data_IF_748338267732
#
_entry.id   IF_748338267732
#
_cell.length_a   1.000
_cell.length_b   1.000
_cell.length_c   1.000
_cell.angle_alpha   90.00
_cell.angle_beta   90.00
_cell.angle_gamma   90.00
#
_symmetry.space_group_name_H-M   'P 1'
#
loop_
_entity.id
_entity.type
_entity.pdbx_description
1 polymer ?
#
# COMPACT_ATOMS: atom_id res chain seq x y z
N UNK A 1 1.82 22.67 24.74
CA UNK A 1 1.32 24.30 24.33
C UNK A 1 2.59 24.74 23.00
N UNK A 2 3.57 24.78 22.74
CA UNK A 2 4.52 25.13 21.62
C UNK A 2 4.23 24.18 20.31
N UNK A 3 4.41 23.34 20.40
CA UNK A 3 3.74 22.11 19.33
C UNK A 3 2.44 22.58 18.50
N UNK A 4 1.39 23.14 19.49
CA UNK A 4 0.14 23.42 19.07
C UNK A 4 0.14 24.23 18.24
N UNK A 5 1.41 25.70 18.76
CA UNK A 5 0.86 26.92 18.09
C UNK A 5 1.90 26.64 16.98
N UNK A 6 2.82 26.10 16.76
CA UNK A 6 3.48 25.50 15.37
C UNK A 6 3.05 25.16 14.24
N UNK A 7 2.32 23.82 15.04
CA UNK A 7 0.88 23.67 13.97
C UNK A 7 -0.07 24.92 13.21
N UNK A 8 -0.48 25.60 14.25
CA UNK A 8 -1.61 26.27 13.83
C UNK A 8 -0.77 27.47 13.24
N UNK A 9 0.31 27.74 13.21
CA UNK A 9 1.17 29.07 12.16
C UNK A 9 1.74 28.75 11.10
N UNK A 10 1.86 27.42 11.00
CA UNK A 10 2.57 26.65 9.62
C UNK A 10 0.85 26.25 8.34
N UNK A 11 0.03 25.91 9.47
CA UNK A 11 -1.32 25.14 8.44
C UNK A 11 -1.49 26.32 7.73
N UNK A 12 -2.00 27.23 7.45
CA UNK A 12 -2.11 27.97 6.54
C UNK A 12 -1.03 28.39 5.53
N UNK A 13 0.22 28.31 5.88
CA UNK A 13 1.45 28.27 4.80
C UNK A 13 1.10 26.87 4.28
N UNK A 14 1.41 25.81 4.57
CA UNK A 14 1.38 24.66 3.58
C UNK A 14 -0.11 24.36 3.08
N UNK A 15 -1.10 24.97 3.56
CA UNK A 15 -2.24 24.77 2.73
C UNK A 15 -2.12 25.63 1.02
N UNK A 16 -2.10 26.85 1.71
CA UNK A 16 -1.21 28.08 0.26
C UNK A 16 -0.48 27.29 -0.57
N UNK A 17 0.99 26.77 0.36
CA UNK A 17 1.69 26.28 -0.64
C UNK A 17 0.52 24.75 -1.48
N UNK A 18 0.37 24.32 -1.03
CA UNK A 18 -0.87 22.76 -1.99
C UNK A 18 -1.20 23.29 -2.72
N UNK A 19 -2.31 24.22 -2.56
CA UNK A 19 -2.96 25.09 -3.28
C UNK A 19 -2.38 25.33 -4.98
N UNK A 20 -1.43 26.42 -4.46
CA UNK A 20 -0.30 26.84 -5.36
C UNK A 20 0.46 26.07 -6.64
N UNK A 21 1.03 25.00 -5.62
CA UNK A 21 1.59 23.96 -6.08
C UNK A 21 0.38 23.00 -7.29
N UNK A 22 -0.57 22.93 -6.81
CA UNK A 22 -1.76 22.32 -7.54
C UNK A 22 -2.41 23.02 -8.73
N UNK A 23 -2.09 24.16 -8.67
CA UNK A 23 -3.39 25.05 -9.95
C UNK A 23 -1.92 25.61 -10.78
N UNK A 24 -0.98 25.45 -10.49
CA UNK A 24 0.51 25.79 -11.47
C UNK A 24 0.90 24.28 -12.18
N UNK A 25 0.35 23.03 -11.70
CA UNK A 25 -0.47 21.89 -12.41
C UNK A 25 -1.55 21.36 -13.24
N UNK A 26 -2.57 22.57 -13.17
CA UNK A 26 -3.60 22.15 -13.78
C UNK A 26 -4.35 21.03 -13.32
N UNK A 27 -4.63 21.11 -11.54
CA UNK A 27 -5.11 20.36 -11.03
C UNK A 27 -6.39 20.95 -10.26
N UNK A 28 -7.44 20.36 -10.03
CA UNK A 28 -8.89 20.87 -9.24
C UNK A 28 -8.05 21.19 -8.02
N UNK A 29 -8.63 22.54 -7.35
CA UNK A 29 -8.43 23.03 -6.25
C UNK A 29 -8.83 21.42 -5.27
N UNK A 30 -7.94 21.51 -3.91
CA UNK A 30 -8.30 20.56 -2.85
C UNK A 30 -9.25 21.76 -2.15
N UNK A 31 -10.74 21.15 -1.78
CA UNK A 31 -11.32 21.81 -0.96
C UNK A 31 -11.09 21.51 0.49
N UNK A 32 -11.44 22.40 1.54
CA UNK A 32 -11.24 21.87 2.74
C UNK A 32 -11.83 21.11 3.17
N UNK A 33 -13.39 20.56 2.72
CA UNK A 33 -13.65 19.32 2.92
C UNK A 33 -12.87 18.28 2.80
N UNK A 34 -12.33 17.71 1.17
CA UNK A 34 -11.57 17.03 0.50
C UNK A 34 -10.15 16.90 1.48
N UNK A 35 -9.63 18.28 2.00
CA UNK A 35 -8.64 18.14 2.72
C UNK A 35 -8.37 17.48 4.23
N UNK A 36 -9.55 17.65 4.75
CA UNK A 36 -9.53 16.75 5.97
C UNK A 36 -10.60 15.23 5.80
N UNK A 37 -11.04 15.80 5.01
CA UNK A 37 -10.75 13.41 4.55
C UNK A 37 -9.80 12.79 4.40
N UNK A 38 -9.43 13.39 3.45
CA UNK A 38 -7.48 12.93 3.15
C UNK A 38 -6.82 12.70 4.60
N UNK A 39 -6.99 13.47 5.28
CA UNK A 39 -6.53 13.71 6.46
C UNK A 39 -6.83 12.73 7.95
N UNK A 40 -8.25 12.06 7.74
CA UNK A 40 -8.80 11.42 7.96
C UNK A 40 -8.83 9.90 8.00
N UNK A 41 -8.57 9.76 6.77
CA UNK A 41 -8.74 8.23 6.17
C UNK A 41 -6.77 8.32 5.54
N UNK A 42 -5.89 9.04 5.78
CA UNK A 42 -4.41 8.84 6.27
C UNK A 42 -3.91 8.16 7.86
N UNK A 43 -4.99 8.92 8.79
CA UNK A 43 -4.58 7.87 9.73
C UNK A 43 -5.50 7.14 10.01
N UNK A 44 -6.78 6.43 9.39
CA UNK A 44 -7.37 5.05 9.77
C UNK A 44 -6.13 4.43 8.62
N UNK A 45 -5.84 4.70 7.75
CA UNK A 45 -5.03 4.09 7.06
C UNK A 45 -3.24 3.41 7.80
N UNK A 46 -3.13 4.77 8.33
CA UNK A 46 -1.84 4.76 10.28
C UNK A 46 -2.11 3.91 11.06
N UNK A 47 -3.15 3.76 11.53
CA UNK A 47 -3.63 3.55 13.11
C UNK A 47 -3.91 1.62 12.44
N UNK A 48 -4.84 1.59 11.00
CA UNK A 48 -4.84 0.31 10.38
C UNK A 48 -3.57 -0.63 10.14
N UNK A 49 -3.13 -0.25 9.84
CA UNK A 49 -1.59 -0.44 9.38
C UNK A 49 -0.18 -1.00 10.91
N UNK A 50 -0.69 -0.13 12.00
CA UNK A 50 -0.40 -0.52 13.30
C UNK A 50 -0.99 -1.78 14.03
N UNK A 51 -2.55 -1.42 13.66
CA UNK A 51 -3.06 -2.80 14.28
C UNK A 51 -2.79 -3.91 13.59
N UNK A 52 -3.12 -3.96 12.28
CA UNK A 52 -2.62 -5.43 11.68
C UNK A 52 -0.76 -5.49 11.31
N UNK A 53 -0.01 -4.54 11.90
CA UNK A 53 1.43 -5.25 12.07
C UNK A 53 1.52 -5.66 13.61
N UNK A 54 0.80 -4.99 14.56
CA UNK A 54 1.22 -5.74 15.59
C UNK A 54 0.32 -6.96 16.20
N UNK A 55 -0.67 -7.02 15.73
CA UNK A 55 -2.07 -8.45 15.80
C UNK A 55 -1.05 -9.75 14.72
N UNK A 56 -0.49 -8.86 13.40
CA UNK A 56 -0.09 -9.55 12.40
C UNK A 56 0.82 -10.33 12.66
N UNK A 57 2.17 -9.88 13.94
CA UNK A 57 3.21 -10.06 14.64
C UNK A 57 2.76 -11.60 15.41
N UNK A 58 1.90 -10.87 16.21
CA UNK A 58 1.38 -12.50 17.12
C UNK A 58 0.74 -13.45 16.32
N UNK A 59 -0.44 -13.23 15.58
CA UNK A 59 -1.16 -14.16 14.81
C UNK A 59 -0.96 -14.63 13.59
N UNK A 60 0.04 -14.25 12.45
CA UNK A 60 0.34 -14.61 11.48
C UNK A 60 2.02 -15.33 11.40
N UNK A 61 2.51 -15.45 12.74
CA UNK A 61 4.11 -16.36 12.37
C UNK A 61 3.85 -17.81 12.32
N UNK A 62 2.67 -18.08 12.88
CA UNK A 62 2.04 -19.46 12.75
C UNK A 62 0.82 -19.81 11.87
N UNK A 63 0.34 -19.11 11.13
CA UNK A 63 -0.18 -18.72 10.42
C UNK A 63 0.00 -19.42 9.40
N UNK A 64 -0.32 -20.48 8.50
CA UNK A 64 -0.26 -21.27 7.26
C UNK A 64 -1.65 -21.49 6.54
N UNK A 65 -1.45 -21.95 5.09
CA UNK A 65 -2.55 -22.38 4.65
C UNK A 65 -3.75 -21.48 4.74
N UNK A 66 -5.31 -21.84 4.81
CA UNK A 66 -6.26 -20.99 4.89
C UNK A 66 -6.72 -20.32 6.09
N UNK A 67 -5.62 -20.35 6.96
CA UNK A 67 -5.44 -19.09 8.10
C UNK A 67 -5.04 -18.31 7.22
N UNK A 68 -3.84 -18.25 6.58
CA UNK A 68 -2.90 -16.78 6.35
C UNK A 68 -3.35 -16.50 5.33
N UNK A 69 -4.34 -16.77 4.28
CA UNK A 69 -5.02 -16.67 3.18
C UNK A 69 -6.08 -15.86 3.30
N UNK A 70 -7.29 -16.39 5.01
CA UNK A 70 -8.15 -15.48 5.63
C UNK A 70 -7.44 -13.43 5.64
N UNK A 71 -6.32 -13.80 6.68
CA UNK A 71 -5.45 -13.03 6.85
C UNK A 71 -5.18 -11.85 5.81
N UNK A 72 -4.45 -12.42 4.65
CA UNK A 72 -4.89 -11.40 3.42
C UNK A 72 -5.70 -11.15 2.68
N UNK A 73 -7.13 -11.99 2.86
CA UNK A 73 -8.09 -11.43 2.58
C UNK A 73 -8.93 -10.63 3.43
N UNK A 74 -8.49 -10.28 4.53
CA UNK A 74 -9.42 -9.32 5.38
C UNK A 74 -7.81 -8.10 4.95
N UNK A 75 -6.98 -7.74 5.28
CA UNK A 75 -5.74 -6.89 4.92
C UNK A 75 -6.31 -6.69 3.11
N UNK A 76 -7.05 -7.12 2.28
CA UNK A 76 -7.06 -6.56 1.01
C UNK A 76 -8.41 -6.11 0.99
N UNK A 77 -9.67 -6.37 1.77
CA UNK A 77 -10.72 -5.91 2.37
C UNK A 77 -10.35 -4.35 2.91
N UNK A 78 -9.04 -4.32 3.67
CA UNK A 78 -8.75 -3.23 4.57
C UNK A 78 -8.85 -2.02 3.47
N UNK A 79 -7.18 -2.45 2.39
CA UNK A 79 -6.50 -1.84 1.54
C UNK A 79 -8.15 -1.02 0.46
N UNK A 80 -8.66 -1.77 0.49
CA UNK A 80 -10.17 -1.20 -0.01
C UNK A 80 -10.69 -0.75 0.34
N UNK A 81 -11.13 -0.91 1.49
CA UNK A 81 -11.68 0.13 2.74
C UNK A 81 -11.14 1.76 2.68
N UNK A 82 -9.68 1.76 2.74
CA UNK A 82 -8.51 3.05 2.45
C UNK A 82 -9.15 3.60 1.54
N UNK A 83 -8.57 2.88 -0.09
CA UNK A 83 -9.14 3.65 -1.59
C UNK A 83 -10.18 4.37 -1.50
N UNK A 84 -11.59 3.59 -1.39
CA UNK A 84 -12.75 3.92 -1.15
C UNK A 84 -13.21 4.63 -0.35
N UNK A 85 -12.57 4.68 1.11
CA UNK A 85 -13.22 5.40 1.23
C UNK A 85 -13.53 6.67 1.81
N UNK A 86 -12.81 7.66 0.45
CA UNK A 86 -12.82 9.03 -0.48
C UNK A 86 -14.05 9.12 -0.82
N UNK A 87 -14.74 9.38 -0.40
CA UNK A 87 -16.19 9.93 -1.60
C UNK A 87 -16.00 11.12 -2.93
N UNK A 88 -15.14 11.83 -2.35
CA UNK A 88 -14.93 12.88 -3.08
C UNK A 88 -13.68 12.81 -4.46
N UNK A 89 -12.92 11.81 -4.24
CA UNK A 89 -12.40 10.85 -5.51
C UNK A 89 -13.15 9.93 -6.22
N UNK A 90 -13.37 10.14 -7.28
CA UNK A 90 -13.58 9.98 -8.33
C UNK A 90 -12.61 8.73 -8.50
N UNK A 91 -13.51 7.31 -8.97
CA UNK A 91 -12.63 6.26 -9.20
C UNK A 91 -13.07 5.54 -10.31
N UNK A 92 -12.25 5.19 -11.36
CA UNK A 92 -12.75 4.40 -12.73
C UNK A 92 -11.32 3.16 -13.06
N UNK A 93 -12.34 1.98 -12.85
CA UNK A 93 -11.64 1.07 -13.01
C UNK A 93 -11.34 0.93 -14.42
N UNK A 94 -11.01 0.53 -15.09
CA UNK A 94 -10.91 -0.19 -16.66
C UNK A 94 -9.74 -1.20 -16.48
N UNK A 95 -10.94 -2.64 -16.73
CA UNK A 95 -10.16 -3.86 -16.58
C UNK A 95 -10.25 -4.12 -17.79
N UNK A 96 -9.27 -4.88 -18.30
CA UNK A 96 -9.68 -5.80 -19.55
C UNK A 96 -10.42 -6.91 -18.87
N UNK A 97 -11.10 -7.42 -19.64
CA UNK A 97 -12.20 -8.68 -19.34
C UNK A 97 -11.64 -9.57 -19.44
N UNK A 98 -10.62 -9.45 -20.27
CA UNK A 98 -9.56 -10.97 -20.77
C UNK A 98 -9.01 -11.76 -19.10
N UNK A 99 -8.52 -10.53 -18.26
CA UNK A 99 -7.50 -10.42 -17.29
C UNK A 99 -8.34 -11.44 -16.22
N UNK A 100 -7.50 -12.39 -15.85
CA UNK A 100 -8.18 -13.50 -14.55
C UNK A 100 -6.66 -13.03 -13.10
N UNK A 101 -7.05 -12.22 -12.27
CA UNK A 101 -6.35 -12.29 -11.56
C UNK A 101 -6.29 -13.41 -9.94
N UNK A 102 -7.13 -14.35 -10.63
CA UNK A 102 -7.51 -15.48 -10.33
C UNK A 102 -6.12 -16.89 -10.03
N UNK A 103 -5.78 -16.73 -11.79
CA UNK A 103 -4.42 -17.06 -12.01
C UNK A 103 -3.21 -16.30 -11.30
N UNK A 104 -1.91 -17.11 -11.13
CA UNK A 104 -1.02 -16.48 -11.01
C UNK A 104 0.10 -15.75 -12.23
N UNK A 105 0.76 -14.73 -11.77
CA UNK A 105 1.14 -13.60 -12.61
C UNK A 105 2.17 -13.07 -12.36
N UNK A 106 2.84 -12.00 -12.82
CA UNK A 106 3.84 -11.30 -12.77
C UNK A 106 3.26 -9.88 -13.07
N UNK A 107 2.92 -9.18 -11.76
CA UNK A 107 2.22 -8.15 -12.11
C UNK A 107 3.09 -6.59 -12.44
N UNK A 108 3.49 -5.97 -13.54
CA UNK A 108 4.13 -4.78 -13.15
C UNK A 108 3.32 -4.21 -13.49
N UNK A 109 3.77 -2.89 -12.45
CA UNK A 109 3.29 -1.54 -12.79
C UNK A 109 4.08 -0.18 -11.88
N UNK A 110 3.92 0.99 -12.68
CA UNK A 110 4.21 1.83 -11.96
C UNK A 110 4.26 2.70 -10.62
N UNK A 111 4.75 2.97 -10.17
CA UNK A 111 5.19 3.20 -8.74
C UNK A 111 5.25 5.12 -8.53
N UNK A 112 4.05 5.43 -8.47
CA UNK A 112 3.79 6.75 -8.20
C UNK A 112 3.30 7.91 -7.22
N UNK A 113 2.88 6.66 -6.46
CA UNK A 113 1.67 6.50 -5.02
C UNK A 113 2.41 5.47 -3.88
N UNK A 114 2.33 5.79 -3.27
CA UNK A 114 1.81 4.77 -2.10
C UNK A 114 0.67 4.18 -2.22
N UNK A 115 -0.42 4.73 -2.28
CA UNK A 115 -1.79 4.12 -2.87
C UNK A 115 -1.44 2.90 -4.22
N UNK A 116 -0.82 2.94 -4.90
CA UNK A 116 -0.19 1.75 -5.68
C UNK A 116 -0.28 0.48 -5.23
N UNK A 117 0.50 -0.10 -4.12
CA UNK A 117 0.51 -0.62 -3.43
C UNK A 117 -0.98 -1.40 -2.83
N UNK A 118 -2.20 -0.33 -2.32
CA UNK A 118 -3.39 -0.73 -1.74
C UNK A 118 -3.94 -0.83 -3.47
N UNK A 119 -4.08 -0.46 -4.31
CA UNK A 119 -5.12 -0.68 -5.11
C UNK A 119 -4.65 -2.06 -5.56
N UNK A 120 -3.09 -2.76 -6.05
CA UNK A 120 -2.87 -3.93 -6.71
C UNK A 120 -3.54 -4.72 -5.48
N UNK A 121 -3.23 -4.35 -4.09
CA UNK A 121 -3.81 -5.43 -2.74
C UNK A 121 -4.91 -5.51 -2.69
N UNK A 122 -5.57 -4.62 -3.22
CA UNK A 122 -7.36 -4.73 -3.29
C UNK A 122 -7.50 -5.79 -4.27
N UNK A 123 -7.01 -6.45 -5.54
CA UNK A 123 -8.10 -6.54 -6.44
C UNK A 123 -7.86 -8.60 -6.30
N UNK A 124 -6.42 -8.65 -5.69
CA UNK A 124 -6.18 -10.04 -5.20
C UNK A 124 -5.19 -10.20 -3.81
N UNK A 125 -5.81 -11.23 -2.89
CA UNK A 125 -5.34 -11.59 -2.22
C UNK A 125 -3.72 -11.92 -1.82
N UNK A 126 -4.10 -13.10 -2.98
CA UNK A 126 -2.75 -14.12 -3.52
C UNK A 126 -1.28 -13.32 -4.37
N UNK A 127 -0.96 -12.40 -3.69
CA UNK A 127 0.33 -11.47 -3.75
C UNK A 127 1.27 -11.93 -3.15
N UNK A 128 2.76 -11.38 -3.47
CA UNK A 128 3.95 -10.99 -3.02
C UNK A 128 3.98 -10.04 -3.46
N UNK A 129 4.62 -9.23 -2.57
CA UNK A 129 5.22 -7.84 -3.22
C UNK A 129 7.09 -7.78 -2.65
N UNK A 130 7.47 -7.35 -3.77
CA UNK A 130 9.21 -7.09 -3.24
C UNK A 130 9.07 -5.69 -2.77
N UNK A 131 9.99 -5.54 -1.37
CA UNK A 131 9.58 -4.83 -1.26
C UNK A 131 11.03 -4.08 -0.55
N UNK A 132 11.18 -2.45 -0.31
CA UNK A 132 12.23 -2.08 0.44
C UNK A 132 13.23 -2.44 1.73
N UNK A 133 14.56 -2.38 1.92
CA UNK A 133 14.77 -3.16 2.78
C UNK A 133 14.61 -2.40 4.35
N UNK A 134 14.35 -0.97 4.06
CA UNK A 134 14.13 -0.16 5.41
C UNK A 134 12.41 -0.72 6.18
N UNK A 135 11.52 -1.06 4.92
CA UNK A 135 9.96 -1.71 5.05
C UNK A 135 10.80 -3.09 5.91
N UNK A 136 10.99 -3.80 5.31
CA UNK A 136 11.70 -4.82 5.83
C UNK A 136 11.95 -5.76 6.85
N UNK A 137 12.93 -4.34 7.07
CA UNK A 137 13.56 -4.33 8.70
C UNK A 137 13.05 -3.51 9.54
N UNK A 138 11.99 -3.20 8.93
CA UNK A 138 11.44 -2.00 10.30
C UNK A 138 11.06 -2.92 11.37
N UNK A 139 11.04 -1.62 12.47
CA UNK A 139 10.44 -2.45 13.75
C UNK A 139 8.90 -2.42 13.76
N UNK A 140 8.45 -1.88 12.97
CA UNK A 140 7.13 -1.79 12.54
C UNK A 140 6.14 -2.72 12.01
N UNK A 141 6.48 -2.88 10.68
CA UNK A 141 6.01 -3.27 9.49
C UNK A 141 7.14 -4.23 8.89
N UNK A 142 8.26 -4.66 10.06
CA UNK A 142 8.78 -6.02 9.04
C UNK A 142 8.27 -6.86 9.45
N UNK A 143 8.15 -7.16 11.07
CA UNK A 143 7.61 -8.61 11.26
C UNK A 143 5.94 -9.01 10.30
N UNK A 144 5.16 -7.98 9.92
CA UNK A 144 4.07 -8.54 9.03
C UNK A 144 4.49 -8.41 8.14
N UNK A 145 5.17 -8.00 7.62
CA UNK A 145 5.72 -8.05 6.11
C UNK A 145 6.33 -9.30 5.56
N UNK A 146 7.37 -9.91 6.81
CA UNK A 146 8.13 -11.24 6.38
C UNK A 146 7.26 -12.31 7.12
N UNK A 147 5.90 -12.14 7.61
CA UNK A 147 4.79 -12.68 7.83
C UNK A 147 3.88 -13.12 6.55
N UNK A 148 3.88 -12.73 5.87
CA UNK A 148 2.79 -12.09 4.56
C UNK A 148 4.26 -12.92 3.55
N UNK A 149 5.43 -13.27 3.77
CA UNK A 149 6.23 -14.03 2.87
C UNK A 149 5.95 -12.53 1.70
N UNK A 150 6.47 -11.59 1.84
CA UNK A 150 7.45 -10.71 1.26
C UNK A 150 8.77 -10.58 1.03
N UNK A 151 9.24 -10.34 0.03
CA UNK A 151 10.70 -10.39 -0.39
C UNK A 151 11.35 -8.94 -0.20
N UNK A 152 12.25 -9.07 0.08
CA UNK A 152 13.43 -7.58 0.47
C UNK A 152 14.41 -7.42 -1.38
N UNK A 153 14.10 -6.48 -1.84
CA UNK A 153 14.82 -5.85 -3.39
C UNK A 153 16.57 -6.50 -3.25
N UNK A 154 16.93 -6.12 -1.69
CA UNK A 154 18.58 -6.14 -1.70
C UNK A 154 18.60 -8.10 -2.14
N UNK A 155 17.77 -8.82 -1.65
CA UNK A 155 18.01 -10.24 -1.82
C UNK A 155 17.93 -10.79 -3.44
N UNK A 156 17.53 -9.80 -4.28
CA UNK A 156 17.40 -9.97 -5.81
C UNK A 156 16.36 -11.05 -5.85
N UNK A 157 15.99 -11.41 -6.73
CA UNK A 157 15.61 -12.38 -7.78
C UNK A 157 16.31 -13.81 -7.65
N UNK A 158 17.73 -13.66 -7.59
CA UNK A 158 18.63 -15.01 -7.59
C UNK A 158 18.92 -15.06 -6.26
N UNK A 159 18.67 -14.83 -5.34
CA UNK A 159 18.84 -15.59 -3.89
C UNK A 159 17.31 -15.73 -3.41
N UNK A 160 15.86 -15.20 -3.53
CA UNK A 160 14.81 -15.05 -3.88
C UNK A 160 14.30 -16.28 -4.54
N UNK A 161 15.26 -16.92 -5.34
CA UNK A 161 14.46 -17.64 -6.62
C UNK A 161 13.56 -18.88 -6.37
N UNK A 162 14.03 -19.79 -5.30
CA UNK A 162 12.96 -20.59 -5.22
C UNK A 162 11.90 -20.44 -4.70
N UNK A 163 12.30 -19.70 -3.28
CA UNK A 163 11.07 -19.17 -2.97
C UNK A 163 9.81 -18.45 -3.82
N UNK A 164 10.22 -17.68 -4.36
CA UNK A 164 9.89 -17.05 -4.99
C UNK A 164 8.69 -18.18 -6.06
N UNK A 165 9.28 -18.97 -6.37
CA UNK A 165 8.80 -20.31 -7.55
C UNK A 165 8.01 -20.84 -6.42
N UNK A 166 7.94 -21.03 -5.35
CA UNK A 166 7.31 -21.64 -4.50
C UNK A 166 6.02 -21.33 -3.89
N UNK A 167 6.03 -19.88 -3.80
CA UNK A 167 4.88 -18.80 -4.22
C UNK A 167 4.23 -18.82 -4.90
N UNK A 168 4.39 -18.84 -6.64
CA UNK A 168 4.00 -18.69 -7.48
C UNK A 168 3.20 -20.20 -8.06
N UNK A 169 3.84 -21.51 -7.43
CA UNK A 169 3.59 -22.69 -7.18
C UNK A 169 1.98 -23.02 -6.46
N UNK A 170 1.85 -22.11 -5.21
CA UNK A 170 1.22 -21.96 -4.67
C UNK A 170 0.12 -20.94 -4.59
N UNK A 171 -0.03 -20.57 -6.45
CA UNK A 171 -1.15 -19.55 -6.66
C UNK A 171 -0.67 -18.29 -6.43
N UNK A 172 0.20 -17.89 -5.85
CA UNK A 172 0.20 -15.80 -5.69
C UNK A 172 0.85 -15.53 -6.73
N UNK A 173 0.84 -13.98 -7.15
CA UNK A 173 1.26 -13.61 -7.84
C UNK A 173 2.00 -12.15 -7.34
N UNK A 174 2.92 -12.01 -8.05
CA UNK A 174 4.62 -11.63 -7.97
C UNK A 174 4.09 -9.93 -8.19
N UNK A 175 4.24 -8.94 -7.40
CA UNK A 175 4.27 -7.75 -7.45
C UNK A 175 5.47 -6.85 -7.75
N UNK A 176 5.98 -6.30 -8.79
CA UNK A 176 7.08 -5.32 -9.17
C UNK A 176 6.74 -4.45 -9.51
N UNK A 177 7.85 -3.54 -9.41
CA UNK A 177 7.41 -2.07 -9.31
C UNK A 177 9.32 -1.56 -10.42
N UNK A 178 9.39 -1.79 -11.48
CA UNK A 178 10.50 -2.00 -11.84
C UNK A 178 11.04 -0.43 -11.58
N UNK A 179 10.60 0.86 -11.10
CA UNK A 179 11.27 1.92 -11.38
C UNK A 179 12.12 1.86 -9.84
N UNK A 180 12.01 1.04 -9.00
CA UNK A 180 12.56 0.73 -7.41
C UNK A 180 11.97 2.14 -6.29
N UNK A 181 12.16 3.09 -7.45
CA UNK A 181 11.40 4.57 -6.36
C UNK A 181 10.48 4.67 -7.20
N UNK A 182 9.62 5.89 -6.14
CA UNK A 182 8.39 7.03 -6.86
C UNK A 182 9.04 7.65 -7.75
N UNK A 183 8.55 7.61 -9.16
CA UNK A 183 8.36 8.35 -9.74
C UNK A 183 7.23 9.33 -10.09
N UNK A 184 7.43 10.91 -10.29
CA UNK A 184 7.08 11.71 -10.13
C UNK A 184 6.94 12.73 -11.57
N UNK A 185 7.45 11.82 -12.55
CA UNK A 185 6.89 12.46 -14.19
C UNK A 185 5.62 11.95 -14.36
#
# INVERSE_FOLDING_TARGET
LSVIIITSTLYPFWFRFLIINRQKKGLSPITLRLFFHSVILFIYYGLGGLMFSALGSVFVKNAKGKTLDIIKLILAKFMKSVLYGNPFVKKKVIANPNEDFSKPAIIIANHTSFLDTLAIGMATHKIVYLVNDWVYDSPIFGKLVKALGFFPVSQGIENGKEKLKEKIDQGYSLVVFPEAERSYT
#
